data_IF_397563152357
#
_entry.id   IF_397563152357
#
_cell.length_a   1.000
_cell.length_b   1.000
_cell.length_c   1.000
_cell.angle_alpha   90.00
_cell.angle_beta   90.00
_cell.angle_gamma   90.00
#
_symmetry.space_group_name_H-M   'P 1'
#
loop_
_entity.id
_entity.type
_entity.pdbx_description
1 polymer ?
#
# COMPACT_ATOMS: atom_id res chain seq x y z
N UNK A 1 -4.73 -4.60 -1.19
CA UNK A 1 -4.38 -6.21 -0.79
C UNK A 1 -3.02 -5.74 -0.66
N UNK A 2 -2.27 -7.00 0.31
CA UNK A 2 -1.28 -7.39 0.49
C UNK A 2 -0.83 -8.69 -0.01
N UNK A 3 0.45 -9.19 -0.21
CA UNK A 3 1.01 -10.48 -0.36
C UNK A 3 1.86 -11.05 0.06
N UNK A 4 2.42 -12.05 0.49
CA UNK A 4 3.96 -12.92 1.17
C UNK A 4 3.69 -13.91 0.39
N UNK A 5 4.61 -14.63 0.12
CA UNK A 5 4.87 -16.30 -0.15
C UNK A 5 6.18 -16.17 1.38
N UNK A 6 6.04 -17.36 2.51
CA UNK A 6 6.78 -17.78 3.16
C UNK A 6 7.24 -18.93 2.68
N UNK A 7 8.52 -19.17 2.17
CA UNK A 7 9.79 -20.23 1.51
C UNK A 7 10.86 -20.59 3.23
N UNK A 8 10.29 -22.02 3.35
CA UNK A 8 11.50 -22.59 4.42
C UNK A 8 11.45 -21.59 5.74
N UNK A 9 10.08 -20.86 5.85
CA UNK A 9 10.09 -20.36 7.30
C UNK A 9 9.96 -18.45 7.06
N UNK A 10 10.91 -17.84 6.28
CA UNK A 10 10.86 -16.71 5.69
C UNK A 10 10.07 -16.07 4.74
N UNK A 11 9.41 -14.97 5.17
CA UNK A 11 8.24 -14.27 4.20
C UNK A 11 9.16 -13.13 3.40
N UNK A 12 8.45 -13.31 2.29
CA UNK A 12 8.78 -12.37 1.33
C UNK A 12 7.76 -11.76 0.77
N UNK A 13 7.35 -10.42 0.90
CA UNK A 13 6.23 -10.14 0.34
C UNK A 13 6.64 -9.32 -0.82
N UNK A 14 5.81 -9.71 -1.67
CA UNK A 14 5.61 -9.76 -3.17
C UNK A 14 4.86 -8.35 -3.94
N UNK A 15 3.61 -8.34 -2.80
CA UNK A 15 2.52 -7.21 -3.29
C UNK A 15 2.29 -6.45 -2.01
N UNK A 16 1.95 -5.28 -2.29
CA UNK A 16 1.34 -4.29 -1.39
C UNK A 16 2.43 -3.99 -0.46
N UNK A 17 2.03 -2.69 0.49
CA UNK A 17 3.19 -2.02 1.08
C UNK A 17 2.69 -2.34 2.33
N UNK A 18 3.22 -2.69 4.05
CA UNK A 18 3.15 -2.41 5.26
C UNK A 18 3.15 -0.65 5.70
N UNK A 19 1.88 -0.51 6.26
CA UNK A 19 2.36 1.04 7.17
C UNK A 19 3.86 1.11 7.59
N UNK A 20 4.51 2.14 6.76
CA UNK A 20 6.12 2.30 7.75
C UNK A 20 5.58 3.25 9.13
N UNK A 21 5.75 2.96 9.88
CA UNK A 21 6.39 3.36 10.85
C UNK A 21 7.79 3.77 11.14
N UNK A 22 7.87 5.14 11.45
CA UNK A 22 9.23 6.23 11.48
C UNK A 22 9.25 6.60 13.08
N UNK A 23 10.77 6.83 13.75
CA UNK A 23 10.64 7.69 14.28
C UNK A 23 11.80 9.11 14.03
N UNK A 24 11.82 10.20 14.23
CA UNK A 24 12.72 11.02 13.87
C UNK A 24 14.51 11.00 14.55
N UNK A 25 15.22 11.13 13.46
CA UNK A 25 16.13 11.41 13.61
C UNK A 25 17.14 12.54 13.85
N UNK A 26 16.59 12.94 11.97
CA UNK A 26 16.61 14.60 12.16
C UNK A 26 14.87 15.25 11.82
N UNK A 27 14.38 15.58 13.28
CA UNK A 27 13.42 15.76 13.23
C UNK A 27 12.50 16.90 11.83
N UNK A 28 11.53 16.87 11.68
CA UNK A 28 10.50 18.37 10.95
C UNK A 28 10.15 18.93 11.94
N UNK A 29 9.49 20.31 11.57
CA UNK A 29 8.96 21.24 12.23
C UNK A 29 7.88 20.72 13.20
N UNK A 30 7.54 19.48 13.17
CA UNK A 30 6.41 19.06 13.67
C UNK A 30 7.02 18.34 14.89
N UNK A 31 8.26 17.92 15.01
CA UNK A 31 9.21 17.15 16.65
C UNK A 31 9.81 18.35 16.95
N UNK A 32 10.01 19.48 15.80
CA UNK A 32 10.37 20.50 17.16
C UNK A 32 11.05 21.75 16.20
N UNK A 33 11.03 23.19 16.09
CA UNK A 33 12.03 24.28 15.24
C UNK A 33 13.43 23.48 14.99
N UNK A 34 14.08 23.87 13.76
CA UNK A 34 14.97 23.71 13.06
C UNK A 34 15.11 25.02 12.06
N UNK A 35 16.79 25.28 12.18
CA UNK A 35 17.29 26.18 11.29
C UNK A 35 17.85 25.90 10.18
N UNK A 36 18.11 27.25 9.12
CA UNK A 36 18.46 26.82 7.58
C UNK A 36 18.89 28.12 7.37
N UNK A 37 19.26 28.15 6.14
CA UNK A 37 19.56 29.18 5.25
C UNK A 37 19.09 28.77 4.28
N UNK A 38 18.45 29.90 3.72
CA UNK A 38 17.71 30.20 2.33
C UNK A 38 18.09 31.38 1.59
N UNK A 39 17.33 31.18 0.12
CA UNK A 39 17.66 31.75 -0.55
C UNK A 39 16.16 31.89 -1.82
N UNK A 40 15.91 32.95 -2.33
CA UNK A 40 14.83 33.12 -3.07
C UNK A 40 15.25 33.79 -4.61
N UNK A 41 16.59 33.40 -4.53
CA UNK A 41 17.43 33.83 -5.94
C UNK A 41 17.76 32.76 -6.11
N UNK A 42 17.98 32.44 -7.35
CA UNK A 42 18.92 31.08 -8.23
C UNK A 42 19.71 30.87 -8.02
N UNK A 43 20.61 29.80 -7.07
CA UNK A 43 22.00 29.75 -6.92
C UNK A 43 22.79 29.25 -7.89
N UNK A 44 23.71 30.28 -8.23
CA UNK A 44 24.86 29.77 -8.68
C UNK A 44 25.92 28.43 -8.21
N UNK A 45 26.04 27.56 -9.35
CA UNK A 45 26.90 26.53 -9.27
C UNK A 45 26.17 25.25 -8.23
N UNK A 46 26.67 24.03 -7.68
CA UNK A 46 26.63 23.06 -6.95
C UNK A 46 25.93 23.65 -5.59
N UNK A 47 24.83 24.12 -5.54
CA UNK A 47 24.23 24.51 -4.36
C UNK A 47 23.57 23.35 -3.55
N UNK A 48 24.01 22.40 -3.66
CA UNK A 48 23.92 21.02 -2.89
C UNK A 48 24.72 20.77 -2.07
N UNK A 49 25.80 20.92 -2.51
CA UNK A 49 27.06 20.52 -1.88
C UNK A 49 27.16 20.79 -0.81
N UNK A 50 28.03 19.65 0.35
CA UNK A 50 28.18 20.00 1.34
C UNK A 50 29.29 21.22 2.02
N UNK A 51 29.73 21.23 1.00
CA UNK A 51 31.30 22.75 0.89
C UNK A 51 30.50 23.96 0.40
N UNK A 52 29.65 24.24 0.04
CA UNK A 52 28.75 25.11 -1.01
C UNK A 52 28.51 26.52 0.04
N UNK A 53 29.24 27.54 -0.25
CA UNK A 53 29.63 28.62 0.41
C UNK A 53 27.73 29.21 0.48
N UNK A 54 27.22 29.80 1.58
CA UNK A 54 25.34 30.71 1.21
C UNK A 54 25.65 31.90 1.61
N UNK A 55 26.47 32.64 0.74
CA UNK A 55 27.03 34.30 1.16
C UNK A 55 25.56 34.84 0.59
N UNK A 56 25.12 35.10 1.25
CA UNK A 56 24.33 36.62 0.60
C UNK A 56 22.83 35.68 1.47
N UNK A 57 22.80 34.44 1.17
CA UNK A 57 21.78 33.90 1.92
C UNK A 57 21.52 34.66 3.41
N UNK A 58 19.99 34.24 3.37
CA UNK A 58 19.09 34.30 4.72
C UNK A 58 19.37 33.43 5.84
N UNK A 59 18.84 33.74 7.04
CA UNK A 59 18.51 32.79 7.94
C UNK A 59 17.02 32.52 8.19
N UNK A 60 16.57 31.43 8.49
CA UNK A 60 14.98 31.32 8.93
C UNK A 60 14.75 30.22 9.85
N UNK A 61 13.42 29.95 10.47
CA UNK A 61 12.94 28.94 11.11
C UNK A 61 12.13 28.32 10.22
N UNK A 62 12.24 26.75 10.06
CA UNK A 62 11.34 26.32 9.70
C UNK A 62 10.11 25.55 10.23
N UNK A 63 8.94 25.45 9.72
CA UNK A 63 8.67 25.24 8.23
C UNK A 63 8.78 26.62 7.44
N UNK A 64 8.91 26.54 6.42
CA UNK A 64 8.98 27.48 5.53
C UNK A 64 7.80 27.66 4.94
N UNK A 65 6.78 28.39 4.69
CA UNK A 65 5.52 29.08 3.83
C UNK A 65 4.52 30.05 3.82
N UNK A 66 3.39 29.73 3.99
CA UNK A 66 2.45 30.78 3.87
C UNK A 66 1.10 30.31 5.36
N UNK A 67 0.79 31.08 5.80
CA UNK A 67 -0.42 31.42 7.45
C UNK A 67 -0.98 30.35 7.44
N UNK A 68 -1.31 29.65 6.43
CA UNK A 68 -2.57 28.54 6.61
C UNK A 68 -2.04 27.28 6.96
N UNK A 69 -0.53 26.95 6.52
CA UNK A 69 -0.22 26.11 6.69
C UNK A 69 0.79 25.60 8.43
N UNK A 70 1.00 24.28 8.77
CA UNK A 70 1.19 24.14 9.98
C UNK A 70 2.67 24.18 10.46
N UNK A 71 3.02 24.68 11.78
CA UNK A 71 4.47 24.92 12.03
C UNK A 71 5.16 25.72 11.11
N UNK A 72 4.15 26.64 10.40
CA UNK A 72 5.00 27.82 9.75
C UNK A 72 5.90 28.50 10.65
N UNK A 73 7.09 29.09 10.21
CA UNK A 73 7.79 29.95 11.18
C UNK A 73 8.28 30.78 10.21
N UNK A 74 8.76 30.48 8.99
CA UNK A 74 9.20 31.65 7.90
C UNK A 74 8.39 32.32 6.93
N UNK A 75 8.01 33.34 7.05
CA UNK A 75 7.19 33.35 5.97
C UNK A 75 7.59 33.25 4.53
N UNK A 76 7.14 32.54 3.22
CA UNK A 76 7.65 32.28 1.78
C UNK A 76 6.09 32.21 1.10
N UNK A 77 5.95 33.11 0.42
CA UNK A 77 4.65 32.27 -0.99
C UNK A 77 4.85 32.71 -2.46
N UNK A 78 5.54 32.85 -2.73
CA UNK A 78 5.74 33.04 -4.08
C UNK A 78 6.66 32.59 -4.59
N UNK A 79 6.76 31.81 -6.11
CA UNK A 79 7.92 31.27 -6.71
C UNK A 79 8.87 30.38 -6.23
N UNK A 80 10.19 30.32 -6.16
CA UNK A 80 11.10 29.36 -5.49
C UNK A 80 11.90 30.08 -4.19
N UNK A 81 11.86 28.89 -3.57
CA UNK A 81 12.82 28.67 -2.63
C UNK A 81 13.96 27.40 -2.59
N UNK A 82 15.15 28.21 -2.30
CA UNK A 82 16.59 27.17 -1.88
C UNK A 82 16.46 27.04 -0.66
N UNK A 83 16.39 25.99 0.16
CA UNK A 83 16.62 25.88 1.58
C UNK A 83 18.04 24.85 1.46
N UNK A 84 18.61 25.22 3.04
CA UNK A 84 19.95 24.10 3.52
C UNK A 84 19.87 24.33 4.97
N UNK A 85 19.40 23.12 5.38
CA UNK A 85 19.60 22.89 6.77
C UNK A 85 20.89 21.93 6.90
N UNK A 86 22.04 22.28 8.00
CA UNK A 86 22.95 21.38 8.48
C UNK A 86 22.37 21.08 9.41
N UNK A 87 23.19 19.51 9.61
CA UNK A 87 23.08 19.02 10.67
C UNK A 87 24.18 17.56 10.96
N UNK A 88 24.28 17.50 12.13
CA UNK A 88 24.83 16.35 12.74
C UNK A 88 24.42 14.92 12.64
N UNK A 89 24.69 13.67 12.62
CA UNK A 89 24.47 12.59 12.74
C UNK A 89 24.70 12.05 14.12
N UNK A 90 23.21 12.03 14.96
CA UNK A 90 23.28 11.60 16.16
C UNK A 90 24.62 10.23 16.30
N UNK A 91 25.53 10.73 17.43
CA UNK A 91 26.53 9.36 17.89
C UNK A 91 25.39 7.95 18.37
N UNK A 92 26.11 6.44 17.57
CA UNK A 92 25.36 5.51 17.91
C UNK A 92 23.95 4.83 17.22
N UNK A 93 23.52 5.87 15.98
CA UNK A 93 22.59 5.59 15.17
C UNK A 93 23.18 5.22 14.10
N UNK A 94 22.56 3.75 13.57
CA UNK A 94 22.83 3.18 12.19
C UNK A 94 22.17 4.22 11.28
N UNK A 95 22.55 3.75 9.84
CA UNK A 95 22.37 4.63 9.01
C UNK A 95 21.43 3.13 7.48
N UNK A 96 20.75 2.07 8.51
CA UNK A 96 19.91 1.34 7.54
C UNK A 96 18.91 1.78 7.47
N UNK A 97 17.50 1.45 7.17
CA UNK A 97 15.93 1.66 6.94
C UNK A 97 15.79 3.07 7.52
N UNK A 98 16.23 4.11 6.87
CA UNK A 98 16.20 5.43 6.74
C UNK A 98 15.45 6.16 5.26
N UNK A 99 14.40 7.20 6.13
CA UNK A 99 13.49 7.72 5.23
C UNK A 99 13.64 9.46 5.21
N UNK A 100 13.74 9.71 4.37
CA UNK A 100 12.92 11.11 4.10
C UNK A 100 11.43 11.20 4.65
N UNK A 101 11.13 12.52 5.20
CA UNK A 101 9.99 12.36 5.50
C UNK A 101 10.03 14.08 5.09
N UNK A 102 8.96 14.51 4.69
CA UNK A 102 8.84 16.05 3.79
C UNK A 102 7.56 16.38 3.62
N UNK A 103 7.43 17.44 3.54
CA UNK A 103 5.63 17.97 3.41
C UNK A 103 6.32 19.33 2.25
N UNK A 104 5.29 19.36 1.58
CA UNK A 104 5.53 20.30 0.36
C UNK A 104 4.35 20.89 -0.40
N UNK A 105 4.11 22.34 -1.10
CA UNK A 105 3.44 23.00 -1.84
C UNK A 105 4.24 23.98 -2.95
N UNK A 106 4.98 23.59 -4.08
CA UNK A 106 3.67 22.66 -5.22
C UNK A 106 5.10 21.30 -5.19
N UNK A 107 5.67 22.23 -6.59
CA UNK A 107 7.05 20.66 -6.87
C UNK A 107 8.47 21.05 -6.17
N UNK A 108 9.15 19.87 -5.20
CA UNK A 108 9.76 20.03 -4.50
C UNK A 108 10.88 18.79 -5.19
N UNK A 109 12.08 19.38 -5.15
CA UNK A 109 13.61 18.14 -5.07
C UNK A 109 14.10 18.13 -4.36
N UNK A 110 14.88 17.28 -3.63
CA UNK A 110 15.27 17.20 -2.30
C UNK A 110 16.98 16.09 -2.49
N UNK A 111 17.81 17.00 -1.42
CA UNK A 111 19.12 15.82 -1.28
C UNK A 111 19.71 15.82 -0.67
N UNK A 112 20.59 15.34 0.01
CA UNK A 112 21.27 14.78 1.21
C UNK A 112 22.93 14.61 0.67
N UNK A 113 23.30 16.02 1.30
CA UNK A 113 25.01 15.90 0.91
C UNK A 113 25.23 15.78 -0.82
N UNK A 114 24.76 16.57 -1.37
CA UNK A 114 24.57 16.98 -2.86
C UNK A 114 23.84 15.73 -3.76
N UNK A 115 23.35 14.54 -3.22
CA UNK A 115 22.43 13.54 -3.64
C UNK A 115 21.26 13.70 -3.95
N UNK A 116 20.20 13.76 -4.74
CA UNK A 116 18.93 13.96 -4.85
C UNK A 116 18.43 12.32 -4.52
N UNK A 117 17.44 12.74 -3.90
CA UNK A 117 16.89 11.43 -3.17
C UNK A 117 15.17 11.47 -3.51
N UNK A 118 14.49 12.67 -3.48
CA UNK A 118 13.48 12.85 -3.89
C UNK A 118 12.80 13.57 -4.79
N UNK A 119 11.97 13.57 -5.76
CA UNK A 119 11.27 14.68 -6.55
C UNK A 119 9.83 14.24 -6.46
N UNK A 120 9.24 15.43 -5.90
CA UNK A 120 7.61 15.52 -6.05
C UNK A 120 7.06 16.35 -7.37
N UNK A 121 5.81 16.28 -7.71
CA UNK A 121 5.63 17.16 -8.57
C UNK A 121 4.61 18.21 -8.00
N UNK A 122 3.63 18.60 -8.77
CA UNK A 122 2.64 20.04 -8.68
C UNK A 122 1.68 19.17 -7.45
N UNK A 123 1.51 20.01 -6.43
CA UNK A 123 0.31 19.66 -5.00
C UNK A 123 0.63 19.94 -3.82
N UNK A 124 -0.15 20.02 -2.93
CA UNK A 124 -0.52 19.76 -1.80
C UNK A 124 0.04 18.47 -0.50
N UNK A 125 1.07 18.13 -0.88
CA UNK A 125 1.08 16.88 0.53
C UNK A 125 2.11 17.25 1.47
N UNK A 126 1.78 16.39 2.51
CA UNK A 126 2.11 16.26 4.18
C UNK A 126 2.90 15.25 4.43
N UNK A 127 3.70 14.68 4.85
CA UNK A 127 4.20 14.02 6.18
C UNK A 127 4.69 12.41 4.95
N UNK A 128 4.87 13.02 3.44
CA UNK A 128 5.30 12.10 2.53
C UNK A 128 6.80 11.53 3.10
N UNK A 129 6.69 10.39 2.93
CA UNK A 129 8.10 9.26 3.33
C UNK A 129 8.60 8.39 1.91
N UNK A 130 9.66 9.00 1.84
CA UNK A 130 10.50 8.12 0.59
C UNK A 130 11.80 7.78 1.14
N UNK A 131 11.96 6.07 1.38
CA UNK A 131 12.96 5.60 1.42
C UNK A 131 14.46 5.91 0.92
N UNK A 132 15.39 6.30 1.38
CA UNK A 132 16.49 7.20 1.41
C UNK A 132 17.68 5.86 1.12
N UNK A 133 18.50 5.91 -0.42
CA UNK A 133 18.73 4.67 -0.96
C UNK A 133 19.91 4.53 0.17
N UNK A 134 20.63 3.29 0.10
CA UNK A 134 21.75 3.54 1.01
C UNK A 134 23.13 3.92 0.86
N UNK A 135 23.40 4.00 -0.77
CA UNK A 135 24.27 4.53 -1.27
C UNK A 135 24.47 6.19 -0.67
N UNK A 136 23.20 6.56 -0.54
CA UNK A 136 23.10 7.72 -0.11
C UNK A 136 23.23 7.96 1.53
N UNK A 137 22.43 6.94 1.79
CA UNK A 137 22.76 7.05 3.77
C UNK A 137 24.71 7.05 4.12
N UNK A 138 25.05 5.83 3.32
CA UNK A 138 26.18 6.00 3.28
C UNK A 138 27.26 7.01 3.46
N UNK A 139 26.44 8.28 2.76
CA UNK A 139 27.66 9.56 2.43
C UNK A 139 27.32 10.67 3.78
N UNK A 140 26.21 9.92 4.65
CA UNK A 140 26.10 10.68 5.96
C UNK A 140 27.54 10.68 6.90
N UNK A 141 27.78 12.02 7.48
CA UNK A 141 29.31 11.45 8.39
C UNK A 141 28.69 12.15 10.08
N UNK A 142 29.54 12.53 10.74
CA UNK A 142 29.21 12.58 12.15
C UNK A 142 28.64 13.91 12.60
N UNK A 143 29.30 15.24 11.86
CA UNK A 143 28.93 16.55 11.49
C UNK A 143 28.89 17.10 10.12
N UNK A 144 28.56 18.23 10.17
CA UNK A 144 28.49 18.95 8.82
C UNK A 144 27.66 18.19 7.59
N UNK A 145 26.72 17.47 7.70
CA UNK A 145 25.88 17.06 7.10
C UNK A 145 25.06 18.29 6.79
N UNK A 146 24.53 17.93 5.43
CA UNK A 146 23.34 19.31 4.29
C UNK A 146 22.27 18.40 3.87
N UNK A 147 21.15 18.25 4.34
CA UNK A 147 19.55 18.15 3.97
C UNK A 147 19.38 19.20 3.02
N UNK A 148 19.25 19.56 1.70
CA UNK A 148 18.89 20.76 0.92
C UNK A 148 17.54 20.19 -0.17
N UNK A 149 17.15 21.32 0.32
CA UNK A 149 15.19 21.12 -0.89
C UNK A 149 15.38 22.43 -2.18
N UNK A 150 14.61 22.58 -3.02
CA UNK A 150 14.08 23.40 -3.59
C UNK A 150 13.34 23.28 -4.25
N UNK A 151 11.69 24.50 -3.85
CA UNK A 151 10.20 24.06 -3.52
C UNK A 151 9.80 25.48 -4.89
N UNK A 152 9.14 25.01 -4.91
CA UNK A 152 8.61 25.92 -6.09
C UNK A 152 7.11 25.92 -6.08
N UNK A 153 6.46 26.89 -5.67
CA UNK A 153 5.15 27.43 -5.80
C UNK A 153 4.48 28.04 -6.56
N UNK A 154 3.71 27.74 -7.07
CA UNK A 154 2.86 27.90 -8.73
C UNK A 154 1.49 28.83 -8.24
N UNK A 155 1.65 29.27 -7.12
CA UNK A 155 0.11 29.91 -7.15
C UNK A 155 -0.63 29.26 -5.60
N UNK A 156 -1.31 30.16 -4.57
CA UNK A 156 -1.87 29.48 -3.56
C UNK A 156 -1.25 29.72 -2.70
N UNK A 157 -1.18 28.94 -1.58
CA UNK A 157 -0.69 28.34 -0.50
C UNK A 157 0.80 28.12 -0.75
N UNK A 158 1.98 28.00 0.38
CA UNK A 158 3.39 27.62 -0.04
C UNK A 158 3.79 26.85 1.39
N UNK A 159 4.65 25.77 0.99
CA UNK A 159 5.08 24.61 2.08
C UNK A 159 6.24 24.13 2.03
N UNK A 160 7.24 24.33 2.48
CA UNK A 160 8.22 22.75 2.95
C UNK A 160 8.77 22.81 3.90
N UNK A 161 8.84 21.87 4.34
CA UNK A 161 9.20 20.91 5.64
C UNK A 161 10.39 19.72 5.28
N UNK A 162 10.99 19.39 5.96
CA UNK A 162 11.86 17.97 5.61
C UNK A 162 12.78 17.54 7.00
N UNK A 163 12.97 16.25 7.23
CA UNK A 163 13.54 15.55 8.20
C UNK A 163 13.80 13.94 8.09
N UNK A 164 14.92 13.81 8.87
CA UNK A 164 15.04 11.96 8.59
C UNK A 164 14.81 11.49 9.14
N UNK A 165 14.24 10.15 9.24
CA UNK A 165 13.16 9.43 9.86
C UNK A 165 14.15 7.89 9.82
N UNK A 166 13.91 7.29 11.07
CA UNK A 166 13.64 6.03 10.66
C UNK A 166 13.00 4.68 11.30
N UNK A 167 13.02 4.20 10.48
CA UNK A 167 12.07 2.85 10.25
C UNK A 167 11.89 1.93 11.78
N UNK A 168 10.70 2.12 12.11
CA UNK A 168 10.57 1.31 12.96
C UNK A 168 10.77 -0.26 12.96
N UNK A 169 11.30 -1.05 13.62
CA UNK A 169 11.58 -3.23 12.99
C UNK A 169 10.40 -2.96 14.59
N UNK A 170 9.46 -3.30 13.57
CA UNK A 170 8.30 -4.02 14.66
C UNK A 170 8.42 -5.47 14.59
N UNK A 171 8.87 -6.77 13.58
CA UNK A 171 8.57 -8.00 13.99
C UNK A 171 7.40 -8.87 13.72
N UNK A 172 6.39 -7.65 13.68
CA UNK A 172 5.07 -7.96 12.90
C UNK A 172 4.55 -7.59 11.57
N UNK A 173 5.81 -7.35 10.91
CA UNK A 173 6.00 -6.81 9.37
C UNK A 173 6.80 -7.91 8.13
N UNK A 174 5.99 -7.85 6.95
CA UNK A 174 7.00 -8.53 5.85
C UNK A 174 7.91 -7.80 5.69
N UNK A 175 9.20 -8.08 6.41
CA UNK A 175 10.08 -6.74 5.94
C UNK A 175 11.13 -7.41 4.53
N UNK A 176 11.49 -8.47 4.31
CA UNK A 176 11.84 -9.04 2.98
C UNK A 176 11.24 -8.86 2.00
N UNK A 177 11.34 -8.33 0.90
CA UNK A 177 11.03 -7.84 -0.21
C UNK A 177 11.33 -8.99 -1.57
N UNK A 178 10.23 -9.45 -2.01
CA UNK A 178 10.51 -10.51 -3.17
C UNK A 178 11.02 -9.86 -4.46
N UNK A 179 11.71 -10.24 -5.20
CA UNK A 179 12.15 -9.34 -6.87
C UNK A 179 11.26 -9.75 -7.57
N UNK A 180 10.35 -7.93 -7.75
CA UNK A 180 9.72 -8.66 -9.50
C UNK A 180 10.32 -8.19 -10.72
N UNK A 181 10.49 -9.83 -11.16
CA UNK A 181 10.99 -10.17 -12.41
C UNK A 181 10.61 -9.53 -13.83
N UNK A 182 9.46 -9.91 -13.90
CA UNK A 182 8.65 -10.02 -15.30
C UNK A 182 6.74 -9.27 -14.51
N UNK A 183 6.79 -8.42 -15.74
CA UNK A 183 4.89 -8.15 -15.41
C UNK A 183 4.49 -7.84 -16.99
N UNK A 184 3.51 -8.71 -17.25
CA UNK A 184 2.81 -8.61 -18.60
C UNK A 184 1.11 -8.42 -18.43
N UNK A 185 0.47 -7.02 -19.07
CA UNK A 185 -0.66 -6.94 -19.03
C UNK A 185 -1.48 -7.13 -20.40
N UNK A 186 -2.46 -8.17 -20.06
CA UNK A 186 -3.33 -8.49 -21.51
C UNK A 186 -4.31 -8.59 -21.32
N UNK A 187 -5.32 -7.49 -22.37
CA UNK A 187 -6.89 -7.23 -21.74
C UNK A 187 -7.87 -8.01 -20.45
N UNK A 188 -7.52 -8.87 -19.99
CA UNK A 188 -8.50 -9.79 -19.03
C UNK A 188 -7.84 -10.43 -18.08
N UNK A 189 -6.03 -10.25 -18.27
CA UNK A 189 -5.20 -10.90 -17.62
C UNK A 189 -4.16 -10.24 -17.56
N UNK A 190 -3.97 -9.93 -16.09
CA UNK A 190 -2.18 -9.12 -15.72
C UNK A 190 -1.23 -10.23 -14.97
N UNK A 191 -0.23 -10.67 -15.78
CA UNK A 191 1.00 -11.61 -15.00
C UNK A 191 1.83 -10.72 -14.24
N UNK A 192 2.60 -11.34 -13.29
CA UNK A 192 3.38 -10.77 -12.49
C UNK A 192 4.67 -11.65 -12.16
N UNK A 193 5.58 -11.91 -12.08
CA UNK A 193 6.37 -13.02 -11.59
C UNK A 193 6.94 -12.36 -10.76
N UNK A 194 7.75 -12.77 -9.69
CA UNK A 194 8.39 -12.25 -8.72
C UNK A 194 9.34 -13.96 -7.97
N UNK A 195 10.32 -13.69 -7.64
CA UNK A 195 11.88 -14.28 -6.88
C UNK A 195 11.50 -14.17 -5.05
N UNK A 196 11.10 -15.13 -4.89
CA UNK A 196 10.67 -15.24 -3.46
C UNK A 196 11.71 -16.52 -2.64
N UNK A 197 13.29 -15.92 -2.69
CA UNK A 197 14.52 -16.18 -2.64
C UNK A 197 14.54 -17.25 -3.38
N UNK A 198 14.68 -18.88 -3.10
CA UNK A 198 14.46 -19.75 -3.83
C UNK A 198 13.98 -20.50 -4.52
N UNK A 199 12.46 -19.47 -4.78
CA UNK A 199 11.33 -19.87 -4.76
C UNK A 199 10.63 -18.74 -5.94
N UNK A 200 10.67 -18.89 -7.40
CA UNK A 200 9.49 -18.20 -8.00
C UNK A 200 8.03 -18.33 -8.03
N UNK A 201 7.06 -17.10 -7.63
CA UNK A 201 5.49 -17.04 -7.77
C UNK A 201 5.41 -16.37 -8.96
N UNK A 202 4.20 -16.79 -9.52
CA UNK A 202 3.65 -16.15 -10.57
C UNK A 202 2.77 -15.96 -10.42
N UNK A 203 1.89 -14.75 -10.25
CA UNK A 203 0.65 -14.23 -9.81
C UNK A 203 0.02 -13.82 -11.07
N UNK A 204 -1.38 -13.91 -11.14
CA UNK A 204 -2.01 -13.49 -12.29
C UNK A 204 -3.60 -13.23 -11.78
N UNK A 205 -3.83 -12.27 -12.08
CA UNK A 205 -4.86 -11.23 -11.90
C UNK A 205 -5.64 -11.74 -13.49
N UNK A 206 -6.74 -12.31 -13.04
CA UNK A 206 -8.11 -12.47 -14.03
C UNK A 206 -9.62 -12.04 -13.95
N UNK A 207 -10.13 -11.39 -14.83
CA UNK A 207 -11.42 -10.82 -15.05
C UNK A 207 -11.79 -11.40 -16.25
N UNK A 208 -13.02 -11.75 -15.54
CA UNK A 208 -13.47 -13.35 -16.76
C UNK A 208 -14.72 -12.55 -17.64
N UNK A 209 -14.22 -11.08 -18.39
CA UNK A 209 -14.77 -10.47 -19.19
C UNK A 209 -14.84 -11.32 -20.94
N UNK A 210 -15.60 -12.40 -21.00
CA UNK A 210 -15.79 -12.87 -22.30
C UNK A 210 -16.95 -12.01 -23.17
N UNK A 211 -16.29 -11.09 -24.30
CA UNK A 211 -17.18 -10.08 -24.91
C UNK A 211 -18.57 -11.18 -25.77
N UNK A 212 -18.47 -12.26 -25.87
CA UNK A 212 -20.14 -13.30 -25.89
C UNK A 212 -20.95 -13.77 -25.00
N UNK A 213 -19.90 -13.66 -23.25
CA UNK A 213 -20.68 -14.11 -22.73
C UNK A 213 -21.28 -13.29 -21.57
N UNK A 214 -22.35 -12.58 -21.38
CA UNK A 214 -22.75 -11.84 -20.87
C UNK A 214 -22.84 -12.04 -19.19
N UNK A 215 -22.52 -13.35 -19.41
CA UNK A 215 -22.79 -13.78 -17.59
C UNK A 215 -21.14 -13.56 -16.83
N UNK A 216 -20.30 -14.17 -17.83
CA UNK A 216 -19.23 -13.83 -17.53
C UNK A 216 -18.52 -12.40 -17.68
N UNK A 217 -18.98 -11.97 -18.29
CA UNK A 217 -18.88 -10.24 -18.37
C UNK A 217 -19.48 -9.30 -17.46
N UNK A 218 -20.17 -9.90 -16.58
CA UNK A 218 -21.15 -9.19 -15.73
C UNK A 218 -20.71 -9.67 -14.40
N UNK A 219 -19.97 -10.93 -13.92
CA UNK A 219 -19.56 -11.86 -12.82
C UNK A 219 -18.97 -10.34 -11.61
N UNK A 220 -19.43 -10.60 -11.16
CA UNK A 220 -19.03 -9.76 -9.48
C UNK A 220 -17.82 -10.11 -9.33
N UNK A 221 -16.88 -11.10 -9.34
CA UNK A 221 -16.19 -11.41 -9.12
C UNK A 221 -14.60 -11.78 -10.12
N UNK A 222 -13.12 -11.48 -9.73
CA UNK A 222 -12.31 -11.64 -10.25
C UNK A 222 -11.49 -12.49 -9.77
N UNK A 223 -10.11 -13.63 -10.37
CA UNK A 223 -9.66 -14.30 -9.95
C UNK A 223 -8.08 -14.22 -9.64
N UNK A 224 -7.47 -14.51 -8.85
CA UNK A 224 -5.95 -14.57 -8.13
C UNK A 224 -5.84 -15.81 -8.05
N UNK A 225 -5.07 -15.97 -9.59
CA UNK A 225 -4.24 -17.40 -9.55
C UNK A 225 -3.13 -16.90 -8.94
N UNK A 226 -2.18 -17.80 -8.26
CA UNK A 226 -0.41 -18.04 -8.39
C UNK A 226 -0.08 -19.47 -8.21
N UNK A 227 0.93 -19.46 -8.92
CA UNK A 227 1.63 -20.56 -9.00
C UNK A 227 3.27 -20.62 -8.60
N UNK A 228 3.78 -21.63 -8.13
CA UNK A 228 5.03 -21.43 -7.09
C UNK A 228 5.93 -22.72 -7.77
N UNK A 229 7.05 -22.25 -8.07
CA UNK A 229 8.47 -23.39 -8.10
C UNK A 229 9.82 -23.34 -7.93
N UNK A 230 10.49 -23.78 -7.67
CA UNK A 230 11.59 -24.04 -7.06
C UNK A 230 12.49 -23.38 -7.94
N UNK A 231 13.75 -22.50 -8.03
CA UNK A 231 14.41 -21.94 -8.93
C UNK A 231 15.74 -22.78 -9.00
N UNK A 232 16.05 -23.41 -7.64
CA UNK A 232 17.53 -24.09 -7.29
C UNK A 232 17.48 -25.36 -7.23
N UNK A 233 16.19 -26.27 -7.87
CA UNK A 233 16.08 -27.37 -8.10
C UNK A 233 15.62 -28.56 -6.87
N UNK A 234 16.42 -27.51 -5.51
CA UNK A 234 15.95 -28.05 -4.61
C UNK A 234 14.27 -28.28 -3.96
N UNK A 235 13.50 -29.03 -2.63
CA UNK A 235 12.57 -28.69 -2.44
C UNK A 235 12.31 -27.72 -1.15
N UNK A 236 11.04 -26.99 -1.49
CA UNK A 236 10.93 -25.93 -0.14
C UNK A 236 9.61 -25.99 -0.03
N UNK A 237 9.52 -25.84 1.62
CA UNK A 237 8.48 -25.54 2.45
C UNK A 237 7.48 -24.53 2.13
N UNK A 238 6.59 -24.04 1.60
CA UNK A 238 6.02 -22.89 0.67
C UNK A 238 4.64 -22.84 1.49
N UNK A 239 4.12 -21.54 1.90
CA UNK A 239 3.08 -20.85 2.23
C UNK A 239 2.38 -19.87 1.61
N UNK A 240 1.31 -19.49 1.11
CA UNK A 240 1.05 -17.94 0.74
C UNK A 240 0.02 -17.73 1.61
N UNK A 241 0.47 -15.86 1.43
CA UNK A 241 -0.59 -14.74 2.24
C UNK A 241 -1.25 -14.26 1.20
N UNK A 242 -2.26 -14.00 1.65
CA UNK A 242 -2.44 -12.82 0.97
C UNK A 242 -3.86 -11.85 2.22
N UNK A 243 -3.94 -10.52 1.82
CA UNK A 243 -4.68 -9.92 3.30
C UNK A 243 -5.45 -8.77 2.00
N UNK A 244 -6.71 -8.90 2.00
CA UNK A 244 -7.46 -7.47 1.84
C UNK A 244 -8.18 -6.01 3.09
N UNK A 245 -7.95 -5.06 2.95
CA UNK A 245 -8.04 -4.16 4.08
C UNK A 245 -9.97 -3.92 3.59
N UNK A 246 -10.17 -3.05 4.86
CA UNK A 246 -11.99 -2.80 4.42
C UNK A 246 -12.01 -1.63 3.54
N UNK A 247 -10.92 -0.96 3.01
CA UNK A 247 -10.59 0.53 2.38
C UNK A 247 -11.46 -0.38 0.56
N UNK A 248 -11.71 -1.57 0.82
CA UNK A 248 -12.21 -1.72 -0.69
C UNK A 248 -13.73 -1.31 -0.75
N UNK A 249 -14.63 -1.15 0.06
CA UNK A 249 -15.85 -1.23 0.32
C UNK A 249 -16.17 0.29 0.92
N UNK A 250 -15.31 1.59 1.25
CA UNK A 250 -15.70 2.58 2.02
C UNK A 250 -15.02 3.90 0.83
N UNK A 251 -15.85 5.02 0.73
CA UNK A 251 -15.43 6.24 0.55
C UNK A 251 -14.25 7.07 1.12
N UNK A 252 -13.74 6.72 2.55
CA UNK A 252 -13.21 7.07 3.52
C UNK A 252 -12.67 6.48 4.32
N UNK A 253 -11.54 6.50 5.47
CA UNK A 253 -11.31 5.66 6.03
C UNK A 253 -12.10 5.78 7.82
N UNK A 254 -12.94 6.95 7.55
CA UNK A 254 -13.30 7.35 9.02
C UNK A 254 -14.93 6.43 9.16
N UNK A 255 -15.43 6.29 7.84
CA UNK A 255 -16.47 5.51 7.77
C UNK A 255 -16.02 3.97 8.39
N UNK A 256 -17.27 3.93 9.36
CA UNK A 256 -16.89 2.45 10.28
C UNK A 256 -17.58 1.28 9.31
N UNK A 257 -16.81 0.24 9.29
CA UNK A 257 -17.23 -0.62 8.63
C UNK A 257 -17.71 -2.44 9.44
N UNK A 258 -18.65 -3.73 8.66
CA UNK A 258 -18.62 -4.72 9.29
C UNK A 258 -17.62 -5.43 8.65
N UNK A 259 -17.31 -6.67 9.57
CA UNK A 259 -16.87 -7.77 9.65
C UNK A 259 -17.90 -9.09 9.37
N UNK A 260 -18.04 -10.12 8.61
CA UNK A 260 -18.48 -11.79 8.56
C UNK A 260 -17.91 -12.52 7.86
N UNK A 261 -17.76 -13.56 8.82
CA UNK A 261 -16.53 -15.16 7.80
C UNK A 261 -17.88 -15.83 8.13
N UNK A 262 -18.56 -16.57 6.53
CA UNK A 262 -19.25 -17.24 6.10
C UNK A 262 -18.72 -18.31 5.74
N UNK A 263 -19.26 -19.58 5.98
CA UNK A 263 -19.16 -20.69 5.56
C UNK A 263 -20.10 -21.73 4.53
N UNK A 264 -20.28 -21.95 3.47
CA UNK A 264 -21.35 -22.20 2.90
C UNK A 264 -20.86 -22.84 1.41
N UNK A 265 -21.39 -24.14 1.38
CA UNK A 265 -21.19 -25.16 0.51
C UNK A 265 -20.13 -25.47 -0.02
N UNK A 266 -18.86 -25.48 0.60
CA UNK A 266 -17.38 -26.40 0.80
C UNK A 266 -17.35 -24.87 0.64
N UNK A 267 -17.58 -23.63 0.67
CA UNK A 267 -16.46 -22.26 0.29
C UNK A 267 -16.56 -21.51 1.58
N UNK A 268 -15.87 -21.18 2.04
CA UNK A 268 -15.98 -19.85 2.78
C UNK A 268 -15.83 -18.54 2.14
N UNK A 269 -16.40 -17.80 3.09
CA UNK A 269 -16.19 -15.69 2.79
C UNK A 269 -15.95 -15.38 3.78
N UNK A 270 -15.07 -14.14 3.41
CA UNK A 270 -14.64 -13.40 4.09
C UNK A 270 -15.53 -11.77 3.59
N UNK A 271 -16.41 -11.52 4.22
CA UNK A 271 -17.04 -10.30 4.27
C UNK A 271 -16.81 -8.78 5.03
N UNK A 272 -16.89 -7.86 4.13
CA UNK A 272 -16.80 -6.12 4.84
C UNK A 272 -17.65 -5.39 3.79
N UNK A 273 -18.06 -4.20 4.57
CA UNK A 273 -18.95 -3.07 3.98
C UNK A 273 -18.65 -2.13 4.78
N UNK A 274 -19.33 -1.06 4.55
CA UNK A 274 -19.49 0.24 5.63
C UNK A 274 -20.73 -0.34 6.48
N UNK A 275 -20.86 0.18 7.30
CA UNK A 275 -22.25 0.57 8.51
C UNK A 275 -23.57 0.65 7.87
N UNK A 276 -23.50 2.08 7.19
CA UNK A 276 -24.03 3.17 6.62
C UNK A 276 -25.17 2.64 5.60
N UNK A 277 -24.38 1.75 4.51
CA UNK A 277 -24.87 0.93 3.45
C UNK A 277 -25.99 2.22 2.74
N UNK A 278 -25.85 3.34 2.77
CA UNK A 278 -26.44 4.65 1.90
C UNK A 278 -26.05 4.31 0.37
N UNK A 279 -27.39 3.44 -0.21
CA UNK A 279 -26.99 3.16 -1.68
C UNK A 279 -27.18 4.21 -2.66
N UNK A 280 -25.71 4.59 -3.45
CA UNK A 280 -26.30 6.29 -4.21
C UNK A 280 -26.49 7.08 -3.64
N UNK A 281 -26.26 7.72 -2.07
CA UNK A 281 -26.45 8.60 -1.64
C UNK A 281 -25.93 9.88 -2.07
N UNK A 282 -24.40 9.52 -2.52
CA UNK A 282 -23.14 10.70 -2.53
C UNK A 282 -23.32 11.17 -4.01
N UNK A 283 -23.21 12.47 -4.09
CA UNK A 283 -22.85 13.10 -5.41
C UNK A 283 -21.85 14.28 -5.32
N UNK A 284 -20.66 14.28 -6.54
CA UNK A 284 -20.08 14.71 -6.61
C UNK A 284 -18.98 14.03 -7.60
N UNK A 285 -17.70 14.58 -7.50
CA UNK A 285 -16.46 13.90 -8.69
C UNK A 285 -15.44 13.34 -7.02
N UNK A 286 -14.71 12.29 -7.69
CA UNK A 286 -13.64 11.25 -7.13
C UNK A 286 -14.73 10.79 -6.08
N UNK A 287 -15.79 10.40 -5.93
CA UNK A 287 -16.48 8.87 -4.82
C UNK A 287 -16.01 7.61 -5.42
N UNK A 288 -16.18 6.99 -4.33
CA UNK A 288 -15.43 5.43 -4.21
C UNK A 288 -17.04 5.23 -3.62
N UNK A 289 -17.22 3.88 -4.64
CA UNK A 289 -18.28 3.16 -3.70
C UNK A 289 -18.25 3.04 -2.12
N UNK A 290 -19.24 2.77 -1.33
CA UNK A 290 -19.20 2.96 0.05
C UNK A 290 -20.57 2.38 0.35
N UNK A 291 -21.34 1.75 -0.39
CA UNK A 291 -22.63 0.66 -0.09
C UNK A 291 -22.37 -0.76 -0.73
N UNK A 292 -22.49 -1.70 -0.60
CA UNK A 292 -22.77 -3.02 -0.94
C UNK A 292 -21.43 -3.85 -0.11
N UNK A 293 -20.99 -4.77 -0.09
CA UNK A 293 -19.73 -5.40 0.36
C UNK A 293 -18.99 -5.81 -0.33
N UNK A 294 -17.17 -5.83 -0.11
CA UNK A 294 -16.70 -6.62 -0.61
C UNK A 294 -16.23 -7.90 -0.31
N UNK A 295 -15.77 -8.92 -0.88
CA UNK A 295 -15.75 -10.11 -0.74
C UNK A 295 -14.66 -11.07 -0.82
N UNK A 296 -14.02 -12.01 0.00
CA UNK A 296 -12.78 -12.65 -0.31
C UNK A 296 -13.28 -14.30 -0.64
N UNK A 297 -13.31 -14.69 -1.25
CA UNK A 297 -13.89 -16.34 -1.38
C UNK A 297 -13.05 -17.49 -1.66
N UNK A 298 -12.93 -18.56 -0.44
CA UNK A 298 -11.71 -19.19 -1.48
C UNK A 298 -12.37 -21.03 -1.37
N UNK A 299 -11.90 -22.15 -1.89
CA UNK A 299 -12.55 -23.31 -1.36
C UNK A 299 -11.98 -23.62 -0.08
N UNK A 300 -12.85 -24.37 0.58
CA UNK A 300 -12.87 -24.87 1.95
C UNK A 300 -11.73 -26.19 1.79
N UNK A 301 -10.55 -26.28 2.15
CA UNK A 301 -9.39 -26.92 2.36
C UNK A 301 -8.53 -27.53 3.76
N UNK A 302 -8.12 -28.43 4.15
CA UNK A 302 -7.31 -28.36 5.23
C UNK A 302 -6.08 -27.29 5.43
N UNK A 303 -5.46 -27.22 3.76
CA UNK A 303 -4.40 -26.40 3.66
C UNK A 303 -4.62 -24.94 3.37
N UNK A 304 -5.88 -24.72 3.57
CA UNK A 304 -6.58 -23.31 3.52
C UNK A 304 -6.61 -22.76 4.60
N UNK A 305 -5.89 -21.70 5.04
CA UNK A 305 -6.92 -20.84 6.47
C UNK A 305 -7.26 -19.70 6.24
N UNK A 306 -7.94 -18.88 6.52
CA UNK A 306 -8.85 -17.68 6.90
C UNK A 306 -8.98 -16.76 8.19
N UNK A 307 -8.76 -16.25 8.24
CA UNK A 307 -8.94 -14.76 8.94
C UNK A 307 -9.30 -13.55 8.84
N UNK A 308 -10.78 -12.70 10.05
CA UNK A 308 -10.98 -11.34 9.89
C UNK A 308 -10.04 -10.97 11.16
N UNK A 309 -8.60 -10.43 11.42
CA UNK A 309 -7.96 -9.92 12.77
C UNK A 309 -7.47 -8.91 12.41
N UNK A 310 -6.84 -8.24 13.26
CA UNK A 310 -6.27 -7.09 13.91
C UNK A 310 -4.91 -7.36 12.70
N UNK A 311 -4.67 -6.38 11.64
CA UNK A 311 -3.46 -6.26 10.88
C UNK A 311 -2.58 -6.61 10.95
N UNK A 312 -1.43 -6.11 12.34
CA UNK A 312 -0.25 -6.94 12.87
C UNK A 312 -0.56 -8.30 13.06
N UNK A 313 -1.64 -8.48 14.00
CA UNK A 313 -1.88 -10.03 14.43
C UNK A 313 -1.80 -11.02 13.39
N UNK A 314 -2.55 -10.51 12.60
CA UNK A 314 -2.58 -11.59 11.51
C UNK A 314 -1.34 -12.08 10.60
N UNK A 315 -0.77 -11.16 10.41
CA UNK A 315 1.15 -11.15 9.84
C UNK A 315 1.45 -11.99 10.60
N UNK A 316 1.96 -11.48 12.13
CA UNK A 316 2.37 -12.51 13.09
C UNK A 316 1.91 -13.82 13.04
N UNK A 317 1.01 -14.17 13.21
CA UNK A 317 0.27 -15.69 13.23
C UNK A 317 1.06 -16.51 11.65
N UNK A 318 0.44 -15.69 10.63
CA UNK A 318 1.42 -16.19 9.24
C UNK A 318 3.05 -16.49 9.53
N UNK A 319 3.61 -15.84 9.73
CA UNK A 319 4.71 -15.54 9.86
C UNK A 319 5.41 -16.64 10.76
N UNK A 320 4.79 -17.18 12.12
CA UNK A 320 5.08 -17.96 13.14
C UNK A 320 4.83 -19.30 12.40
N UNK A 321 3.84 -19.76 11.80
CA UNK A 321 3.83 -21.54 11.66
C UNK A 321 3.08 -21.44 9.46
N UNK A 322 2.99 -19.98 9.43
CA UNK A 322 2.44 -20.07 7.78
C UNK A 322 0.62 -20.48 7.68
N UNK A 323 -0.16 -20.07 8.81
CA UNK A 323 -1.36 -20.37 9.51
C UNK A 323 -1.98 -19.14 9.35
N UNK A 324 -3.33 -19.14 9.72
CA UNK A 324 -4.23 -18.29 9.71
C UNK A 324 -5.15 -18.77 11.30
N UNK A 325 -5.29 -17.93 12.70
CA UNK A 325 -6.11 -18.48 13.55
C UNK A 325 -7.30 -18.98 12.85
N UNK A 326 -8.13 -18.73 11.29
CA UNK A 326 -9.39 -19.64 11.22
C UNK A 326 -10.36 -18.96 11.62
N UNK A 327 -10.28 -17.95 12.44
CA UNK A 327 -11.66 -16.76 13.32
C UNK A 327 -11.41 -15.51 12.97
N UNK A 328 -12.62 -15.33 13.38
CA UNK A 328 -12.93 -13.96 13.65
C UNK A 328 -12.41 -13.03 14.60
N UNK A 329 -11.14 -12.62 15.19
CA UNK A 329 -10.59 -12.00 16.18
C UNK A 329 -10.35 -10.97 15.64
N UNK A 330 -10.12 -10.15 17.43
CA UNK A 330 -9.59 -8.70 17.25
C UNK A 330 -10.22 -7.39 16.11
N UNK A 331 -11.38 -7.91 15.97
CA UNK A 331 -11.78 -6.94 14.87
C UNK A 331 -12.21 -5.57 15.57
N UNK A 332 -12.11 -4.38 14.93
CA UNK A 332 -12.63 -3.41 15.06
C UNK A 332 -13.49 -2.64 13.97
N UNK A 333 -14.65 -2.18 14.05
CA UNK A 333 -15.06 -1.45 13.08
C UNK A 333 -14.67 -0.12 12.63
N UNK A 334 -13.88 0.80 13.52
CA UNK A 334 -12.91 1.64 13.69
C UNK A 334 -11.69 1.55 12.99
N UNK A 335 -11.37 1.92 11.32
CA UNK A 335 -10.18 1.30 10.80
C UNK A 335 -8.88 2.28 11.12
N UNK A 336 -9.41 3.73 11.56
CA UNK A 336 -8.20 4.69 12.15
C UNK A 336 -7.58 4.39 13.37
N UNK A 337 -8.79 3.51 14.24
CA UNK A 337 -7.98 3.30 15.60
C UNK A 337 -7.48 1.85 15.41
N UNK A 338 -7.67 1.50 14.60
CA UNK A 338 -7.04 0.04 14.41
C UNK A 338 -7.70 -0.83 13.33
N UNK A 339 -6.81 -1.27 12.17
CA UNK A 339 -6.91 -1.70 10.74
C UNK A 339 -7.30 -3.31 11.04
N UNK A 340 -8.77 -3.84 10.38
CA UNK A 340 -8.86 -4.73 10.53
C UNK A 340 -8.70 -5.27 9.04
N UNK A 341 -8.21 -6.81 8.85
CA UNK A 341 -7.83 -7.28 7.26
C UNK A 341 -9.09 -8.44 7.66
N UNK A 342 -9.44 -8.95 5.67
CA UNK A 342 -9.55 -10.15 5.41
C UNK A 342 -8.72 -10.78 5.07
N UNK A 343 -7.91 -12.47 5.86
CA UNK A 343 -7.26 -12.48 5.38
C UNK A 343 -6.77 -13.77 5.20
N UNK A 344 -6.24 -14.71 4.30
CA UNK A 344 -5.78 -15.59 3.53
C UNK A 344 -4.45 -16.67 3.62
N UNK A 345 -4.47 -17.82 3.53
CA UNK A 345 -3.51 -18.70 3.86
C UNK A 345 -3.73 -19.57 3.52
N UNK A 346 -2.73 -20.37 2.00
CA UNK A 346 -2.87 -21.79 1.16
C UNK A 346 -1.18 -22.35 1.37
N UNK A 347 -1.57 -23.63 2.08
CA UNK A 347 -0.28 -24.47 2.46
C UNK A 347 0.29 -24.99 1.09
N UNK A 348 0.83 -24.77 0.16
CA UNK A 348 1.31 -25.21 -1.17
C UNK A 348 2.22 -26.26 -0.65
N UNK A 349 2.42 -26.44 0.43
CA UNK A 349 3.14 -27.75 0.92
C UNK A 349 5.12 -27.39 0.39
N UNK A 350 5.30 -29.40 0.04
CA UNK A 350 6.58 -29.18 -0.91
C UNK A 350 6.55 -28.70 -2.29
N UNK A 351 7.29 -27.90 -2.30
CA UNK A 351 7.37 -26.99 -4.00
C UNK A 351 8.63 -27.60 -4.17
N UNK A 352 8.69 -28.47 -5.47
CA UNK A 352 10.20 -28.97 -6.15
C UNK A 352 9.64 -27.87 -7.89
N UNK A 353 10.85 -28.52 -8.37
CA UNK A 353 11.13 -27.95 -9.93
C UNK A 353 9.24 -28.17 -10.84
N UNK A 354 8.64 -28.41 -10.33
CA UNK A 354 7.17 -28.66 -10.52
C UNK A 354 6.28 -27.87 -9.82
N UNK A 355 5.38 -27.00 -10.84
CA UNK A 355 4.48 -25.75 -10.46
C UNK A 355 3.29 -26.63 -9.77
N UNK A 356 3.64 -25.93 -8.30
CA UNK A 356 2.25 -26.13 -7.57
C UNK A 356 1.13 -25.05 -7.71
N UNK A 357 0.06 -25.07 -8.08
CA UNK A 357 -1.01 -23.85 -7.51
C UNK A 357 -2.44 -23.48 -6.98
N UNK A 358 -2.44 -22.41 -6.74
CA UNK A 358 -4.24 -22.38 -5.99
C UNK A 358 -4.59 -21.00 -6.70
N UNK A 359 -5.48 -20.97 -6.07
CA UNK A 359 -6.38 -19.65 -6.64
C UNK A 359 -7.14 -19.21 -5.86
N UNK A 360 -7.40 -17.79 -5.52
CA UNK A 360 -9.21 -17.89 -4.74
C UNK A 360 -9.84 -16.28 -5.41
N UNK A 361 -10.92 -15.93 -5.25
CA UNK A 361 -11.49 -15.28 -5.91
C UNK A 361 -11.74 -13.87 -5.05
N UNK A 362 -11.61 -12.68 -5.64
CA UNK A 362 -12.27 -11.61 -4.76
C UNK A 362 -13.58 -10.72 -5.79
N UNK A 363 -14.13 -10.09 -4.99
CA UNK A 363 -15.19 -9.82 -5.45
C UNK A 363 -16.46 -8.92 -5.24
N UNK A 364 -17.26 -7.86 -5.40
CA UNK A 364 -18.00 -7.23 -4.70
C UNK A 364 -19.44 -7.39 -5.09
N UNK A 365 -20.36 -7.11 -4.05
CA UNK A 365 -21.93 -7.32 -4.54
C UNK A 365 -22.18 -5.75 -4.13
N UNK A 366 -22.55 -4.57 -5.01
CA UNK A 366 -23.04 -3.56 -5.26
C UNK A 366 -24.62 -2.98 -5.07
N UNK A 367 -25.75 -3.85 -4.39
CA UNK A 367 -26.85 -4.35 -4.15
C UNK A 367 -27.38 -3.57 -5.09
N UNK A 368 -27.24 -2.55 -5.52
CA UNK A 368 -27.86 -1.75 -6.79
C UNK A 368 -26.54 -0.90 -7.37
N UNK A 369 -26.65 -1.26 -8.76
CA UNK A 369 -25.65 -0.65 -9.75
C UNK A 369 -26.02 0.78 -10.00
N UNK A 370 -27.15 1.18 -10.35
CA UNK A 370 -27.46 2.22 -10.68
C UNK A 370 -28.94 2.65 -10.57
N UNK A 371 -28.90 3.80 -10.43
CA UNK A 371 -30.14 4.23 -10.33
C UNK A 371 -30.48 5.04 -11.66
N UNK A 372 -31.48 4.81 -12.49
CA UNK A 372 -32.72 5.09 -13.73
C UNK A 372 -33.98 5.34 -13.03
N UNK A 373 -34.32 6.86 -13.46
CA UNK A 373 -35.83 7.19 -13.12
C UNK A 373 -36.11 7.23 -12.06
N UNK A 374 -35.08 7.49 -10.83
CA UNK A 374 -35.63 7.08 -9.29
C UNK A 374 -35.61 6.00 -8.84
N UNK A 375 -35.67 4.90 -10.03
CA UNK A 375 -35.45 3.00 -9.72
C UNK A 375 -33.98 2.67 -9.74
N UNK A 376 -33.94 2.38 -8.31
CA UNK A 376 -32.78 1.18 -7.88
C UNK A 376 -32.45 -0.05 -8.76
N UNK A 377 -31.85 0.34 -9.61
CA UNK A 377 -31.43 -1.29 -10.38
C UNK A 377 -30.38 -2.01 -10.18
N UNK A 378 -30.60 -3.25 -9.95
CA UNK A 378 -29.71 -4.71 -9.70
C UNK A 378 -28.75 -4.64 -10.81
N UNK A 379 -27.27 -4.70 -10.74
CA UNK A 379 -26.65 -5.94 -11.65
C UNK A 379 -27.36 -6.85 -12.18
N UNK A 380 -26.96 -6.83 -13.61
CA UNK A 380 -27.37 -8.04 -14.46
C UNK A 380 -27.38 -9.70 -14.38
N UNK A 381 -26.37 -9.73 -13.52
CA UNK A 381 -25.58 -11.25 -12.78
C UNK A 381 -26.64 -11.56 -11.78
N UNK A 382 -27.20 -10.18 -11.22
CA UNK A 382 -28.37 -10.58 -10.13
C UNK A 382 -29.65 -11.20 -10.46
N UNK A 383 -30.23 -11.62 -12.09
CA UNK A 383 -31.42 -11.48 -12.85
C UNK A 383 -32.47 -11.17 -11.71
N UNK A 384 -32.57 -10.14 -11.40
CA UNK A 384 -33.59 -9.60 -10.63
C UNK A 384 -33.81 -9.93 -9.12
N UNK A 385 -32.83 -10.35 -8.40
CA UNK A 385 -32.75 -11.22 -7.30
C UNK A 385 -32.45 -12.40 -7.29
N UNK A 386 -32.73 -13.00 -8.50
CA UNK A 386 -32.82 -14.59 -8.27
C UNK A 386 -31.88 -15.11 -8.59
N UNK A 387 -30.50 -14.69 -8.09
CA UNK A 387 -29.21 -14.77 -7.82
C UNK A 387 -28.62 -14.05 -6.50
N UNK A 388 -27.81 -14.81 -5.78
CA UNK A 388 -27.21 -14.19 -4.43
C UNK A 388 -25.80 -14.00 -5.30
N UNK A 389 -24.64 -13.36 -4.53
CA UNK A 389 -23.33 -13.60 -4.53
C UNK A 389 -22.96 -14.39 -4.13
N UNK A 390 -23.19 -15.42 -3.59
CA UNK A 390 -23.03 -17.01 -3.26
C UNK A 390 -22.82 -17.86 -4.23
N UNK A 391 -23.95 -18.02 -5.05
CA UNK A 391 -24.29 -18.77 -6.17
C UNK A 391 -23.40 -17.97 -7.22
N UNK A 392 -23.20 -17.10 -7.64
CA UNK A 392 -22.08 -16.22 -8.55
C UNK A 392 -20.94 -16.53 -8.03
N UNK A 393 -20.38 -16.85 -7.20
CA UNK A 393 -18.68 -17.38 -6.73
C UNK A 393 -18.69 -18.82 -6.49
N UNK A 394 -19.82 -19.24 -6.38
CA UNK A 394 -20.27 -21.05 -6.49
C UNK A 394 -19.56 -21.25 -7.81
N UNK A 395 -20.36 -20.33 -8.66
CA UNK A 395 -20.48 -20.38 -10.21
C UNK A 395 -18.68 -20.34 -10.70
N UNK A 396 -18.07 -19.27 -10.32
CA UNK A 396 -17.09 -18.73 -10.97
C UNK A 396 -16.00 -20.01 -10.64
N UNK A 397 -16.14 -20.59 -9.04
CA UNK A 397 -14.85 -21.61 -8.26
C UNK A 397 -15.36 -22.78 -9.11
N UNK A 398 -16.46 -23.13 -9.90
CA UNK A 398 -16.58 -24.52 -10.79
C UNK A 398 -16.52 -24.27 -12.20
N UNK A 399 -16.50 -23.18 -12.40
CA UNK A 399 -15.89 -22.52 -14.12
C UNK A 399 -14.19 -22.81 -14.35
N UNK A 400 -13.63 -22.31 -12.98
CA UNK A 400 -12.27 -21.56 -13.09
C UNK A 400 -11.49 -21.97 -13.99
N UNK A 401 -11.44 -23.94 -14.25
CA UNK A 401 -10.49 -24.42 -15.21
C UNK A 401 -10.66 -23.87 -16.82
N UNK A 402 -12.50 -23.81 -17.06
CA UNK A 402 -12.89 -23.43 -18.39
C UNK A 402 -12.14 -21.83 -18.43
N UNK A 403 -12.36 -20.74 -17.35
CA UNK A 403 -11.64 -19.52 -18.07
C UNK A 403 -10.37 -19.24 -17.46
N UNK A 404 -9.33 -20.15 -17.52
CA UNK A 404 -8.06 -19.79 -17.44
C UNK A 404 -7.67 -20.39 -19.19
N UNK A 405 -8.60 -21.20 -20.11
CA UNK A 405 -8.09 -21.75 -20.92
C UNK A 405 -8.45 -20.68 -22.27
#
# INVERSE_FOLDING_TARGET
LLGSLRVDGVSYRFMGADKVEVTPVIGTAVSGLWEATYTFELPEGEWTAVDYETKGWKTGKAAFGTDDNPYRSTPWQDGDIWVRRSFDWPEGTDKEDLFLQYSHDDNIELYINGKQVAVTGNGLDYDLLKEIPQEVANTLKPTGNILAAHCRNNGGGAYVDMGIMKKVKRGDTFDNKAVQTATTVMPTQTYYTFECGPVELDLIFTAPMLMDDLEAMTAPYNYITYQARSLDGRTHEVQLYLEATPQWAVNTTDQPVTFEKIEKDGYVYLKTGSVDQEVLGKKGDDLRIDWGYFYLSAVQSPDVTVAIDEYYAAKKAFMSDGKLSGKAENVSPDMEKQMTVLAYSDNLGKVNEKTVSGHLLIGYDDLYAIQYFNDNRMAYWKHNGQTDIFDAFAKGQKEYAGMMK
#
